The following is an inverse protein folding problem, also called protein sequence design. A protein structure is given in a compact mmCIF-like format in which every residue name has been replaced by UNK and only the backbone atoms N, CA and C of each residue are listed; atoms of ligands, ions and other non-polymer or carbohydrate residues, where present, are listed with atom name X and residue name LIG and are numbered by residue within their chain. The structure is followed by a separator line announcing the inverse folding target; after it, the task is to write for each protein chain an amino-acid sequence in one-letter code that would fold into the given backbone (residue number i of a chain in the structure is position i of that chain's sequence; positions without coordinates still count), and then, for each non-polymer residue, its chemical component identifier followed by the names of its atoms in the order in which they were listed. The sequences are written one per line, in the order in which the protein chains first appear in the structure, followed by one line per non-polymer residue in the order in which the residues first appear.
data_IF_749482870434
#
_entry.id   IF_749482870434
#
_cell.length_a   1.000
_cell.length_b   1.000
_cell.length_c   1.000
_cell.angle_alpha   90.00
_cell.angle_beta   90.00
_cell.angle_gamma   90.00
#
_symmetry.space_group_name_H-M   'P 1'
#
loop_
_entity.id
_entity.type
_entity.pdbx_description
1 polymer ?
#
# COMPACT_ATOMS: atom_id res chain seq x y z
N UNK A 1 12.72 12.12 -13.74
CA UNK A 1 12.30 12.66 -12.18
C UNK A 1 12.94 13.81 -12.06
N UNK A 2 13.71 14.39 -12.74
CA UNK A 2 14.59 16.09 -12.83
C UNK A 2 13.32 16.81 -13.27
N UNK A 3 12.68 16.55 -14.23
CA UNK A 3 11.68 17.74 -14.76
C UNK A 3 10.69 18.15 -14.04
N UNK A 4 10.14 16.91 -12.99
CA UNK A 4 8.93 17.52 -12.17
C UNK A 4 9.43 17.80 -11.01
N UNK A 5 11.02 17.81 -10.59
CA UNK A 5 11.44 18.39 -9.08
C UNK A 5 11.88 19.99 -9.66
N UNK A 6 12.31 20.06 -11.08
CA UNK A 6 12.57 21.68 -11.48
C UNK A 6 10.92 22.23 -11.72
N UNK A 7 10.26 21.50 -12.03
CA UNK A 7 8.61 22.44 -12.07
C UNK A 7 8.05 22.74 -10.56
N UNK A 8 8.16 21.83 -9.67
CA UNK A 8 8.52 22.43 -8.75
C UNK A 8 9.08 23.02 -7.59
N UNK A 9 10.22 23.30 -7.73
CA UNK A 9 11.62 24.29 -7.23
C UNK A 9 11.09 25.95 -6.95
N UNK A 10 10.56 26.23 -8.09
CA UNK A 10 9.78 27.77 -7.73
C UNK A 10 8.37 27.82 -6.99
N UNK A 11 7.70 26.42 -6.88
CA UNK A 11 6.64 26.83 -5.90
C UNK A 11 6.49 27.43 -4.98
N UNK A 12 6.02 28.17 -4.05
CA UNK A 12 6.01 28.28 -2.55
C UNK A 12 6.29 27.51 -1.55
N UNK A 13 7.03 27.68 -0.42
CA UNK A 13 7.36 26.57 0.52
C UNK A 13 6.51 26.35 1.04
N UNK A 14 4.97 26.40 0.90
CA UNK A 14 4.14 26.21 1.17
C UNK A 14 3.13 24.47 0.72
N UNK A 15 3.48 24.81 -0.50
CA UNK A 15 3.21 23.50 -1.64
C UNK A 15 3.93 22.53 -0.97
N UNK A 16 3.33 21.18 -0.57
CA UNK A 16 4.01 20.11 -0.73
C UNK A 16 3.88 19.47 -1.90
N UNK A 17 4.57 18.17 -1.44
CA UNK A 17 4.51 16.82 -2.66
C UNK A 17 4.13 15.58 -2.13
N UNK A 18 3.54 15.20 -2.81
CA UNK A 18 2.93 13.69 -2.92
C UNK A 18 3.62 12.84 -3.53
N UNK A 19 4.38 11.62 -3.29
CA UNK A 19 5.31 10.73 -4.11
C UNK A 19 4.48 9.48 -3.47
N UNK A 20 4.20 8.90 -4.63
CA UNK A 20 4.23 7.20 -4.25
C UNK A 20 4.76 6.38 -3.75
N UNK A 21 4.74 5.22 -2.66
CA UNK A 21 5.37 4.55 -1.80
C UNK A 21 6.37 3.68 -2.75
N UNK A 22 6.24 3.74 -4.23
CA UNK A 22 6.67 3.05 -4.94
C UNK A 22 7.13 3.48 -6.14
N UNK A 23 7.74 3.41 -6.98
CA UNK A 23 8.47 4.14 -8.24
C UNK A 23 7.43 4.72 -9.22
N UNK A 24 6.58 3.37 -9.82
CA UNK A 24 6.14 3.10 -11.04
C UNK A 24 4.25 3.29 -10.86
N UNK A 25 4.08 2.38 -9.75
CA UNK A 25 2.79 1.74 -9.90
C UNK A 25 3.26 1.02 -8.57
N UNK A 26 1.59 0.38 -7.80
CA UNK A 26 1.20 0.21 -6.24
C UNK A 26 1.49 -1.61 -6.35
N UNK A 27 2.90 -2.05 -6.74
CA UNK A 27 2.91 -3.38 -7.51
C UNK A 27 3.72 -4.03 -5.98
N UNK A 28 3.41 -4.72 -5.12
CA UNK A 28 3.95 -5.01 -3.85
C UNK A 28 5.46 -5.45 -3.70
N UNK A 29 5.75 -6.10 -4.69
CA UNK A 29 7.08 -6.79 -4.55
C UNK A 29 8.18 -5.37 -5.47
N UNK A 30 8.20 -4.07 -5.70
CA UNK A 30 8.18 -2.99 -6.23
C UNK A 30 9.05 -2.35 -4.85
N UNK A 31 10.50 -1.85 -5.22
CA UNK A 31 11.45 -1.29 -4.01
C UNK A 31 10.53 0.12 -3.67
N UNK A 32 11.08 0.56 -1.99
CA UNK A 32 10.92 2.37 -1.88
C UNK A 32 10.86 3.37 -3.54
N UNK A 33 10.66 3.86 -3.04
CA UNK A 33 10.54 4.67 -3.80
C UNK A 33 11.29 5.99 -4.09
N UNK A 34 12.75 5.99 -4.94
CA UNK A 34 13.79 6.58 -3.95
C UNK A 34 13.65 8.29 -3.92
N UNK A 35 12.77 8.59 -5.02
CA UNK A 35 12.10 10.02 -4.98
C UNK A 35 11.49 10.31 -3.56
N UNK A 36 11.21 9.23 -3.06
CA UNK A 36 10.82 10.06 -1.59
C UNK A 36 12.37 10.82 -0.55
N UNK A 37 13.71 10.14 -1.36
CA UNK A 37 14.62 10.96 -0.38
C UNK A 37 15.22 12.19 -1.00
N UNK A 38 14.87 12.30 -2.84
CA UNK A 38 15.36 13.64 -3.36
C UNK A 38 14.53 14.59 -3.32
N UNK A 39 13.33 15.00 -2.56
CA UNK A 39 12.73 15.79 -2.07
C UNK A 39 13.51 16.17 -0.55
N UNK A 40 14.11 17.53 -0.29
CA UNK A 40 14.62 17.72 1.15
C UNK A 40 14.04 19.15 1.48
N UNK A 41 13.38 19.97 0.76
CA UNK A 41 13.52 21.59 0.70
C UNK A 41 12.10 21.98 1.18
N UNK A 42 10.92 20.42 0.92
CA UNK A 42 9.41 20.84 1.52
C UNK A 42 8.79 19.35 2.29
N UNK A 43 7.89 19.92 2.52
CA UNK A 43 7.28 18.48 3.08
C UNK A 43 6.56 17.56 1.86
N UNK A 44 6.59 16.69 2.12
CA UNK A 44 6.57 15.56 1.38
C UNK A 44 5.62 14.62 2.27
N UNK A 45 4.72 14.12 1.55
CA UNK A 45 3.00 13.25 1.50
C UNK A 45 3.76 11.76 0.99
N UNK A 46 3.80 10.87 1.79
CA UNK A 46 3.85 9.76 1.12
C UNK A 46 2.39 8.97 0.42
N UNK A 47 2.35 8.43 -0.73
CA UNK A 47 1.21 7.85 -1.41
C UNK A 47 1.21 7.04 -1.60
N UNK A 48 -0.15 6.30 -0.58
CA UNK A 48 -0.07 4.76 -0.63
C UNK A 48 -1.32 4.20 -1.61
N UNK A 49 -1.08 3.01 -2.17
CA UNK A 49 -2.39 2.25 -2.61
C UNK A 49 -2.69 1.33 -1.83
N UNK A 50 -4.12 1.53 -0.72
CA UNK A 50 -4.84 0.58 -0.16
C UNK A 50 -5.97 0.13 -0.65
N UNK A 51 -6.69 0.76 -2.00
CA UNK A 51 -7.75 0.93 -2.83
C UNK A 51 -7.33 -0.94 -3.45
N UNK A 52 -6.17 -0.79 -3.56
CA UNK A 52 -5.13 -1.86 -4.41
C UNK A 52 -5.66 -2.33 -5.58
N UNK A 53 -5.12 -1.54 -6.75
CA UNK A 53 -5.47 -0.56 -8.08
C UNK A 53 -4.43 -2.10 -8.61
N UNK A 54 -3.11 -2.48 -8.23
CA UNK A 54 -3.06 -3.35 -8.38
C UNK A 54 -2.92 -4.95 -7.71
N UNK A 55 -3.80 -4.84 -6.69
CA UNK A 55 -3.76 -6.18 -6.04
C UNK A 55 -5.44 -6.20 -5.54
N UNK A 56 -6.14 -6.94 -6.54
CA UNK A 56 -7.34 -7.38 -6.94
C UNK A 56 -8.36 -6.26 -6.34
N UNK A 57 -8.15 -5.06 -5.91
CA UNK A 57 -9.43 -4.18 -5.55
C UNK A 57 -10.21 -4.21 -4.57
N UNK A 58 -9.47 -5.08 -3.51
CA UNK A 58 -10.42 -5.17 -2.27
C UNK A 58 -11.05 -6.27 -2.43
N UNK A 59 -11.29 -7.35 -3.48
CA UNK A 59 -11.82 -8.12 -3.58
C UNK A 59 -10.96 -9.83 -3.14
N UNK A 60 -10.27 -9.47 -2.96
CA UNK A 60 -9.14 -10.50 -2.53
C UNK A 60 -8.77 -9.89 -1.78
N UNK A 61 -8.37 -10.99 -0.56
CA UNK A 61 -7.62 -10.86 0.96
C UNK A 61 -5.85 -10.48 0.12
N UNK A 62 -5.57 -9.07 0.83
CA UNK A 62 -4.43 -8.64 0.73
C UNK A 62 -3.77 -8.15 2.10
N UNK A 63 -3.36 -8.85 2.47
CA UNK A 63 -2.38 -8.56 3.98
C UNK A 63 -1.46 -8.12 3.49
N UNK A 64 -1.01 -6.66 4.41
CA UNK A 64 0.27 -6.42 4.27
C UNK A 64 1.10 -5.29 5.50
N UNK A 65 0.47 -5.47 5.92
CA UNK A 65 0.62 -4.31 7.71
C UNK A 65 2.18 -4.44 7.93
N UNK A 66 2.75 -5.49 7.65
CA UNK A 66 4.08 -5.82 7.88
C UNK A 66 5.05 -5.10 7.06
N UNK A 67 4.67 -5.14 5.68
CA UNK A 67 5.28 -4.67 4.59
C UNK A 67 5.05 -3.11 5.01
N UNK A 68 3.82 -2.13 4.95
CA UNK A 68 3.49 -1.22 5.56
C UNK A 68 4.31 -0.46 6.62
N UNK A 69 4.52 -1.19 7.80
CA UNK A 69 5.26 -0.81 8.76
C UNK A 69 6.45 -0.68 8.17
N UNK A 70 7.34 -2.05 7.68
CA UNK A 70 8.62 -1.96 6.96
C UNK A 70 9.42 -0.55 6.61
N UNK A 71 8.20 -0.24 5.33
CA UNK A 71 8.34 0.90 4.61
C UNK A 71 8.38 2.06 4.59
N UNK A 72 7.34 2.66 6.04
CA UNK A 72 6.88 3.91 6.91
C UNK A 72 7.95 3.85 7.56
N UNK A 73 8.81 3.19 8.44
CA UNK A 73 10.18 2.97 9.31
C UNK A 73 10.83 3.56 8.16
N UNK A 74 11.19 2.89 7.15
CA UNK A 74 12.05 3.33 6.57
C UNK A 74 12.09 4.78 5.81
N UNK A 75 10.87 5.11 5.79
CA UNK A 75 10.46 6.50 5.25
C UNK A 75 10.93 7.74 6.52
N UNK A 76 10.50 7.49 7.57
CA UNK A 76 10.58 8.54 8.47
C UNK A 76 12.45 8.10 9.41
N UNK A 77 12.62 7.14 9.00
CA UNK A 77 14.34 7.60 9.16
C UNK A 77 15.19 8.05 8.25
N UNK A 78 15.21 7.89 7.02
CA UNK A 78 15.42 8.52 5.35
C UNK A 78 14.97 9.74 5.58
N UNK A 79 14.02 10.30 5.50
CA UNK A 79 13.79 11.40 5.29
C UNK A 79 13.07 12.02 5.94
N UNK A 80 13.54 13.00 6.55
CA UNK A 80 12.59 14.18 7.89
C UNK A 80 11.74 14.77 7.24
N UNK A 81 11.32 15.29 6.09
CA UNK A 81 10.70 15.75 5.62
C UNK A 81 9.52 14.87 5.18
N UNK A 82 9.10 13.59 5.67
CA UNK A 82 8.13 13.25 5.27
C UNK A 82 7.39 12.92 6.58
N UNK A 83 5.88 14.09 6.00
CA UNK A 83 5.35 14.49 7.79
C UNK A 83 4.21 13.92 7.38
N UNK A 84 3.65 13.05 6.56
CA UNK A 84 2.17 12.57 6.24
C UNK A 84 2.11 11.74 5.32
N UNK A 85 1.27 10.93 4.87
CA UNK A 85 0.39 10.02 4.00
C UNK A 85 -0.64 10.65 3.35
N UNK A 86 -0.58 10.16 1.95
CA UNK A 86 -2.25 10.06 1.18
C UNK A 86 -2.58 8.75 1.42
N UNK A 87 -3.42 8.30 1.92
CA UNK A 87 -4.28 6.47 1.43
C UNK A 87 -5.18 6.21 0.83
N UNK A 88 -4.73 6.13 -0.45
CA UNK A 88 -5.99 5.49 -1.50
C UNK A 88 -6.35 4.80 -0.70
N UNK A 89 -8.09 4.51 -1.02
CA UNK A 89 -8.91 4.05 0.22
C UNK A 89 -10.11 3.17 -1.65
N UNK A 90 -10.01 3.93 -2.21
CA UNK A 90 -11.09 3.23 -3.68
C UNK A 90 -10.28 3.71 -5.04
N UNK A 91 -10.30 3.07 -6.28
CA UNK A 91 -10.26 3.58 -7.47
C UNK A 91 -11.30 4.39 -8.01
N UNK A 92 -10.54 5.24 -8.46
CA UNK A 92 -11.38 6.30 -9.22
C UNK A 92 -11.93 5.66 -10.85
N UNK A 93 -11.66 5.00 -11.20
CA UNK A 93 -12.19 3.91 -12.13
C UNK A 93 -13.19 3.28 -12.49
N UNK A 94 -13.23 2.44 -11.17
CA UNK A 94 -14.05 1.33 -10.95
C UNK A 94 -15.61 2.20 -10.02
N UNK A 95 -16.55 1.82 -10.35
CA UNK A 95 -17.77 2.65 -9.62
C UNK A 95 -17.87 1.51 -8.57
N UNK A 96 -18.50 1.86 -7.55
CA UNK A 96 -19.01 1.50 -6.29
C UNK A 96 -18.01 0.41 -5.55
N UNK A 97 -16.56 1.10 -5.73
CA UNK A 97 -15.50 0.37 -5.32
C UNK A 97 -15.04 0.92 -4.18
N UNK A 98 -14.60 0.84 -2.95
CA UNK A 98 -14.48 1.49 -1.47
C UNK A 98 -14.21 0.36 -0.87
N UNK A 99 -12.98 0.55 -0.27
CA UNK A 99 -12.22 0.10 0.88
C UNK A 99 -12.91 -0.95 2.24
N UNK A 100 -13.66 0.29 2.77
CA UNK A 100 -14.30 0.16 3.79
C UNK A 100 -15.56 -1.50 4.02
N UNK A 101 -15.25 -1.89 4.79
CA UNK A 101 -16.40 -3.77 4.69
C UNK A 101 -15.56 -4.39 4.04
N UNK A 102 -14.52 -4.17 3.16
CA UNK A 102 -13.93 -5.45 2.47
C UNK A 102 -12.62 -5.96 3.35
N UNK A 103 -12.52 -7.14 3.07
CA UNK A 103 -11.14 -7.45 4.01
C UNK A 103 -10.09 -7.10 3.84
N UNK A 104 -9.68 -6.21 3.21
CA UNK A 104 -8.33 -5.02 2.82
C UNK A 104 -8.48 -3.69 3.71
N UNK A 105 -10.07 -3.84 4.02
CA UNK A 105 -9.89 -2.69 5.77
C UNK A 105 -9.08 -2.85 6.47
N UNK A 106 -8.34 -4.06 6.94
CA UNK A 106 -7.03 -4.29 8.03
C UNK A 106 -6.14 -3.30 7.72
N UNK A 107 -5.84 -3.21 6.14
CA UNK A 107 -4.98 -2.32 6.12
C UNK A 107 -4.70 -1.01 6.36
N UNK A 108 -5.77 -0.27 5.74
CA UNK A 108 -5.91 0.96 5.77
C UNK A 108 -6.40 1.44 7.87
N UNK A 109 -6.95 0.38 8.18
CA UNK A 109 -7.11 0.65 10.15
C UNK A 109 -5.77 0.77 9.85
N UNK A 110 -5.06 -0.61 10.15
CA UNK A 110 -3.29 -0.59 10.19
C UNK A 110 -2.36 0.29 10.10
N UNK A 111 -2.73 1.05 8.74
CA UNK A 111 -1.54 2.28 8.39
C UNK A 111 -1.79 3.55 9.40
N UNK A 112 -3.76 3.59 9.36
CA UNK A 112 -4.01 4.55 10.74
C UNK A 112 -3.11 4.75 11.57
N UNK A 113 -3.07 3.09 12.59
CA UNK A 113 -2.30 2.92 13.73
C UNK A 113 -1.17 3.42 13.39
N UNK A 114 -0.22 2.71 12.39
CA UNK A 114 1.14 3.10 12.15
C UNK A 114 1.42 4.74 12.05
N UNK A 115 0.89 5.68 11.57
CA UNK A 115 0.92 7.11 11.17
C UNK A 115 0.86 7.85 12.17
N UNK A 116 0.35 6.92 13.02
CA UNK A 116 0.04 7.38 15.16
C UNK A 116 0.96 7.12 15.48
N UNK A 117 0.95 6.63 16.91
CA UNK A 117 1.71 6.08 17.96
C UNK A 117 1.99 4.56 17.85
N UNK A 118 1.10 3.82 17.07
CA UNK A 118 1.17 2.69 16.68
C UNK A 118 2.10 1.69 15.94
N UNK A 119 3.45 2.86 16.06
CA UNK A 119 4.82 2.11 14.84
C UNK A 119 5.19 0.66 15.91
N UNK A 120 5.29 0.30 17.08
CA UNK A 120 5.19 -0.39 17.35
C UNK A 120 4.63 -1.61 17.71
N UNK A 121 3.23 -1.47 16.96
CA UNK A 121 2.51 -2.78 17.03
C UNK A 121 2.86 -3.53 15.96
N UNK A 122 2.03 -4.91 16.19
CA UNK A 122 2.77 -6.02 15.23
C UNK A 122 1.34 -6.06 14.86
N UNK A 123 1.66 -7.05 13.15
CA UNK A 123 0.27 -7.48 12.80
C UNK A 123 -0.85 -7.76 13.67
N UNK A 124 -0.24 -8.93 14.42
CA UNK A 124 -1.52 -9.77 15.52
C UNK A 124 -2.36 -8.39 16.27
N UNK A 125 -1.36 -7.80 16.51
CA UNK A 125 -1.96 -6.57 17.13
C UNK A 125 -2.79 -5.86 16.97
N UNK A 126 -2.36 -5.28 15.59
CA UNK A 126 -3.18 -4.80 14.82
C UNK A 126 -4.65 -5.22 14.42
N UNK A 127 -4.52 -6.62 13.68
CA UNK A 127 -5.85 -7.37 13.15
C UNK A 127 -6.50 -7.51 14.67
N UNK A 128 -6.60 -7.54 15.94
CA UNK A 128 -7.21 -8.13 17.08
C UNK A 128 -7.43 -6.68 17.26
N UNK A 129 -7.05 -5.36 17.03
CA UNK A 129 -7.85 -3.90 17.63
C UNK A 129 -8.46 -3.36 16.06
N UNK A 130 -8.15 -4.25 15.15
CA UNK A 130 -9.37 -3.82 14.00
C UNK A 130 -10.55 -4.44 14.28
N UNK A 131 -10.11 -5.89 14.16
CA UNK A 131 -12.01 -6.37 14.56
C UNK A 131 -12.39 -6.30 15.66
N UNK A 132 -11.60 -6.14 16.95
CA UNK A 132 -12.62 -5.58 18.25
C UNK A 132 -13.42 -4.15 18.15
N UNK A 133 -12.44 -3.21 17.10
CA UNK A 133 -13.31 -1.62 17.10
C UNK A 133 -14.23 -1.69 15.83
N UNK A 134 -14.32 -2.48 14.74
CA UNK A 134 -14.72 -2.49 13.53
C UNK A 134 -15.88 -3.33 13.58
N UNK A 135 -16.38 -4.56 14.34
CA UNK A 135 -17.20 -5.50 14.42
C UNK A 135 -17.21 -5.86 15.92
N UNK A 136 -16.79 -5.04 16.99
CA UNK A 136 -17.17 -5.50 18.26
C UNK A 136 -16.33 -7.29 18.56
N UNK A 137 -15.88 -7.67 17.69
CA UNK A 137 -15.15 -9.17 17.60
C UNK A 137 -13.80 -9.40 18.12
N UNK A 138 -13.85 -10.30 19.26
CA UNK A 138 -12.96 -10.48 19.92
C UNK A 138 -12.60 -11.90 19.97
N UNK A 139 -12.14 -12.86 18.89
CA UNK A 139 -11.87 -14.24 18.70
C UNK A 139 -10.97 -14.85 19.78
N UNK A 140 -11.49 -16.26 20.27
CA UNK A 140 -10.44 -16.75 20.87
C UNK A 140 -8.97 -16.53 20.03
N UNK A 141 -7.92 -17.26 20.57
CA UNK A 141 -6.32 -17.24 20.04
C UNK A 141 -6.32 -17.72 18.79
N UNK A 142 -6.84 -19.39 19.08
CA UNK A 142 -6.98 -19.96 18.08
C UNK A 142 -7.81 -19.96 16.79
N UNK A 143 -8.59 -19.00 16.33
CA UNK A 143 -9.86 -18.31 15.91
C UNK A 143 -8.88 -17.62 15.19
N UNK A 144 -8.91 -16.38 16.26
CA UNK A 144 -7.70 -15.23 15.29
C UNK A 144 -6.40 -15.71 14.96
N UNK A 145 -5.67 -17.04 14.84
CA UNK A 145 -4.64 -17.56 14.40
C UNK A 145 -4.90 -17.61 12.89
N UNK A 146 -6.41 -18.54 13.23
CA UNK A 146 -6.76 -19.21 11.77
C UNK A 146 -7.53 -18.16 10.75
N UNK A 147 -7.69 -17.16 11.40
CA UNK A 147 -8.14 -15.99 10.44
C UNK A 147 -6.67 -15.63 9.92
N UNK A 148 -6.08 -15.41 10.52
CA UNK A 148 -4.68 -13.85 9.79
C UNK A 148 -3.99 -15.44 8.59
N UNK A 149 -4.23 -16.35 9.03
CA UNK A 149 -3.22 -17.72 7.95
C UNK A 149 -3.99 -17.88 6.86
N UNK A 150 -5.52 -17.62 6.89
CA UNK A 150 -6.44 -17.30 5.76
C UNK A 150 -5.55 -15.87 4.80
N UNK A 151 -5.49 -14.96 5.47
CA UNK A 151 -5.50 -13.69 4.84
C UNK A 151 -3.78 -13.52 4.50
N UNK A 152 -3.06 -14.57 5.12
CA UNK A 152 -2.02 -14.49 4.73
C UNK A 152 -1.50 -15.39 3.29
N UNK A 153 -2.56 -16.93 3.21
CA UNK A 153 -2.80 -17.47 2.20
C UNK A 153 -3.12 -16.50 0.75
N UNK A 154 -4.22 -15.78 1.40
CA UNK A 154 -4.50 -15.21 0.31
C UNK A 154 -4.57 -14.31 -0.78
N UNK A 155 -3.08 -13.53 0.45
CA UNK A 155 -2.24 -12.86 -0.21
C UNK A 155 -1.46 -13.19 -0.96
N UNK A 156 -0.60 -14.57 -0.45
CA UNK A 156 0.32 -15.29 -0.93
C UNK A 156 -0.50 -16.11 -2.77
N UNK A 157 -1.41 -16.27 -2.47
CA UNK A 157 -2.31 -16.56 -3.74
C UNK A 157 -2.38 -15.56 -4.93
N UNK A 158 -2.69 -14.23 -3.90
CA UNK A 158 -2.83 -13.31 -4.77
C UNK A 158 -1.22 -12.69 -5.90
N UNK A 159 -0.17 -13.18 -5.08
CA UNK A 159 1.24 -12.69 -5.50
C UNK A 159 1.97 -13.73 -6.27
N UNK A 160 1.03 -15.12 -6.25
CA UNK A 160 1.18 -15.87 -6.88
C UNK A 160 0.44 -15.68 -8.67
N UNK A 161 -0.64 -14.78 -8.50
CA UNK A 161 -1.46 -14.93 -9.56
C UNK A 161 -1.10 -13.98 -10.63
N UNK A 162 -0.50 -12.46 -10.01
CA UNK A 162 -0.32 -11.50 -10.24
C UNK A 162 1.46 -11.30 -11.03
N UNK A 163 2.22 -12.46 -10.53
CA UNK A 163 3.76 -12.63 -10.90
C UNK A 163 4.04 -13.40 -11.72
N UNK A 164 4.33 -13.64 -12.62
CA UNK A 164 4.79 -14.49 -13.83
C UNK A 164 7.18 -14.66 -13.91
N UNK A 165 7.04 -15.86 -13.10
CA UNK A 165 9.02 -15.64 -13.11
C UNK A 165 9.43 -14.58 -12.67
N UNK A 166 9.09 -14.47 -11.29
CA UNK A 166 9.00 -12.20 -10.93
C UNK A 166 8.82 -11.51 -11.86
N UNK A 167 7.96 -11.71 -13.05
CA UNK A 167 8.12 -10.32 -13.41
C UNK A 167 6.64 -10.32 -13.41
N UNK A 168 5.85 -8.86 -12.92
CA UNK A 168 4.26 -8.45 -13.15
C UNK A 168 3.64 -8.76 -14.30
N UNK A 169 2.78 -9.66 -14.51
CA UNK A 169 2.19 -10.40 -15.48
C UNK A 169 0.71 -9.55 -15.99
N UNK A 170 0.31 -8.29 -14.96
CA UNK A 170 -1.27 -7.61 -14.98
C UNK A 170 -0.90 -6.22 -15.19
N UNK A 171 -1.60 -5.85 -15.15
CA UNK A 171 -2.40 -4.05 -14.75
C UNK A 171 -3.52 -4.23 -14.01
N UNK A 172 -3.82 -3.14 -13.74
CA UNK A 172 -4.75 -2.54 -12.14
C UNK A 172 -5.57 -3.57 -12.02
N UNK A 173 -4.97 -4.71 -11.46
CA UNK A 173 -5.86 -6.43 -11.34
C UNK A 173 -6.44 -6.82 -12.53
N UNK A 174 -6.15 -6.42 -13.71
CA UNK A 174 -6.49 -7.03 -14.95
C UNK A 174 -5.66 -8.11 -15.58
N UNK A 175 -6.31 -8.63 -16.82
CA UNK A 175 -5.05 -9.43 -17.84
C UNK A 175 -5.04 -8.60 -18.92
N UNK A 176 -3.55 -8.61 -19.51
CA UNK A 176 -3.17 -7.75 -20.19
C UNK A 176 -3.86 -7.90 -21.74
N UNK A 177 -4.29 -6.93 -22.06
CA UNK A 177 -4.95 -6.22 -23.26
C UNK A 177 -4.34 -7.11 -24.80
N UNK A 178 -3.45 -7.22 -24.64
CA UNK A 178 -2.35 -7.69 -25.80
C UNK A 178 -1.15 -7.91 -25.38
N UNK A 179 -0.49 -8.95 -26.54
CA UNK A 179 0.87 -9.59 -26.54
C UNK A 179 1.74 -8.64 -26.06
N UNK A 180 2.07 -7.03 -26.54
CA UNK A 180 2.62 -6.43 -26.21
C UNK A 180 2.62 -5.71 -24.86
N UNK A 181 1.63 -5.70 -24.29
CA UNK A 181 1.52 -5.13 -23.05
C UNK A 181 1.83 -6.65 -22.10
N UNK A 182 1.27 -7.66 -22.04
CA UNK A 182 2.16 -8.99 -21.02
C UNK A 182 3.69 -8.87 -21.62
N UNK A 183 4.15 -8.81 -22.54
CA UNK A 183 6.04 -8.50 -23.23
C UNK A 183 6.25 -7.66 -21.96
N UNK A 184 5.70 -6.05 -22.05
CA UNK A 184 6.29 -4.96 -21.51
C UNK A 184 6.37 -5.19 -19.57
N UNK A 185 6.10 -6.21 -19.20
CA UNK A 185 5.74 -6.39 -17.78
C UNK A 185 6.59 -7.06 -17.47
N UNK A 186 7.83 -7.75 -18.39
CA UNK A 186 8.61 -8.75 -18.38
C UNK A 186 9.81 -8.05 -18.37
N UNK A 187 9.97 -7.26 -19.12
CA UNK A 187 11.51 -6.54 -19.69
C UNK A 187 11.44 -5.34 -18.09
#
# INVERSE_FOLDING_TARGET
LSTVLDAIEPLPPTVSVSIKLTPERFWPAFPNNPALLAVQTRDVWVDIDLAGEEVGWGVMPFLRIDELQGRLLWCQSRNPRITGAICKASWESIDNHWIPDTLSECNLFACSQLLGDGMAKNQQQLLDQWLAQRYGWCPPDDVAQQFRQLLELGAQTLYQAIYVRDHVFHRHSQLPESYGQAVWSLY
#
